data_IF_963704802520
#
_entry.id   IF_963704802520
#
_cell.length_a   1.000
_cell.length_b   1.000
_cell.length_c   1.000
_cell.angle_alpha   90.00
_cell.angle_beta   90.00
_cell.angle_gamma   90.00
#
_symmetry.space_group_name_H-M   'P 1'
#
loop_
_entity.id
_entity.type
_entity.pdbx_description
1 polymer ?
#
# COMPACT_ATOMS: atom_id res chain seq x y z
N UNK A 1 27.29 -8.79 4.71
CA UNK A 1 26.81 -7.86 6.09
C UNK A 1 26.72 -6.60 5.09
N UNK A 2 27.66 -5.97 4.50
CA UNK A 2 27.66 -5.02 3.75
C UNK A 2 26.75 -4.89 2.40
N UNK A 3 26.78 -6.18 2.05
CA UNK A 3 25.51 -6.45 0.68
C UNK A 3 24.18 -6.45 1.18
N UNK A 4 23.94 -6.64 2.39
CA UNK A 4 22.39 -6.72 3.41
C UNK A 4 21.94 -5.03 3.53
N UNK A 5 23.17 -4.56 3.88
CA UNK A 5 22.91 -3.10 4.31
C UNK A 5 22.80 -1.98 3.30
N UNK A 6 23.30 -2.35 2.30
CA UNK A 6 23.48 -1.23 1.12
C UNK A 6 21.82 -1.64 0.57
N UNK A 7 20.74 -2.40 0.54
CA UNK A 7 19.70 -3.26 0.00
C UNK A 7 18.57 -2.58 0.96
N UNK A 8 18.78 -2.81 2.59
CA UNK A 8 17.93 -2.61 3.63
C UNK A 8 18.15 -1.11 3.61
N UNK A 9 19.07 -0.36 3.76
CA UNK A 9 19.03 0.88 4.13
C UNK A 9 18.10 1.76 2.50
N UNK A 10 17.88 1.81 1.46
CA UNK A 10 17.24 1.96 0.49
C UNK A 10 15.67 1.80 1.03
N UNK A 11 15.66 0.74 1.37
CA UNK A 11 14.13 -0.11 1.70
C UNK A 11 13.94 0.92 2.97
N UNK A 12 14.47 0.80 3.65
CA UNK A 12 13.84 1.37 5.01
C UNK A 12 13.77 3.34 4.67
N UNK A 13 14.35 3.43 3.83
CA UNK A 13 14.11 5.04 3.55
C UNK A 13 13.04 5.28 2.28
N UNK A 14 12.94 4.55 1.39
CA UNK A 14 11.71 4.52 0.48
C UNK A 14 10.45 4.00 1.18
N UNK A 15 10.50 3.45 2.21
CA UNK A 15 9.17 2.83 3.17
C UNK A 15 8.57 4.26 3.82
N UNK A 16 9.86 5.13 4.88
CA UNK A 16 9.56 5.95 5.80
C UNK A 16 8.92 7.25 4.68
N UNK A 17 10.00 7.39 3.19
CA UNK A 17 9.39 8.49 2.15
C UNK A 17 7.46 8.02 2.09
N UNK A 18 7.25 6.81 1.80
CA UNK A 18 6.14 6.44 0.91
C UNK A 18 5.32 6.78 1.97
N UNK A 19 5.26 6.49 3.46
CA UNK A 19 4.51 6.56 4.68
C UNK A 19 4.27 8.20 4.89
N UNK A 20 5.20 8.92 4.74
CA UNK A 20 5.01 10.54 4.73
C UNK A 20 4.70 10.92 3.47
N UNK A 21 4.80 10.67 2.11
CA UNK A 21 4.51 11.33 1.20
C UNK A 21 2.66 11.95 1.29
N UNK A 22 2.17 12.61 1.10
CA UNK A 22 0.33 12.77 0.75
C UNK A 22 0.24 13.19 -0.81
N UNK A 23 1.24 13.38 -1.36
CA UNK A 23 1.06 13.13 -2.68
C UNK A 23 0.32 12.00 -3.02
N UNK A 24 -0.19 12.14 -4.80
CA UNK A 24 -0.50 11.46 -5.54
C UNK A 24 0.42 10.03 -6.34
N UNK A 25 1.53 10.78 -6.63
CA UNK A 25 2.50 10.05 -6.91
C UNK A 25 3.87 9.30 -6.24
N UNK A 26 3.39 9.40 -4.99
CA UNK A 26 3.83 7.93 -4.23
C UNK A 26 3.64 6.45 -4.27
N UNK A 27 3.05 6.37 -5.51
CA UNK A 27 2.53 5.08 -5.71
C UNK A 27 3.85 4.43 -6.66
N UNK A 28 4.55 5.41 -7.45
CA UNK A 28 6.02 5.40 -8.18
C UNK A 28 7.09 5.19 -7.00
N UNK A 29 6.85 5.14 -5.58
CA UNK A 29 8.19 4.84 -5.05
C UNK A 29 7.66 3.67 -4.74
N UNK A 30 6.32 2.78 -4.69
CA UNK A 30 6.53 1.24 -4.45
C UNK A 30 6.84 0.19 -5.29
N UNK A 31 7.52 0.43 -6.42
CA UNK A 31 8.21 -0.33 -7.35
C UNK A 31 9.50 -0.54 -7.05
N UNK A 32 10.14 0.82 -6.65
CA UNK A 32 11.61 0.60 -5.90
C UNK A 32 11.72 -0.31 -4.70
N UNK A 33 10.68 0.00 -4.09
CA UNK A 33 10.34 -0.42 -2.53
C UNK A 33 10.34 -1.93 -2.79
N UNK A 34 9.45 -2.23 -3.79
CA UNK A 34 9.57 -4.02 -4.47
C UNK A 34 10.28 -4.63 -4.59
N UNK A 35 11.50 -3.49 -5.60
CA UNK A 35 12.19 -4.08 -6.03
C UNK A 35 13.36 -4.23 -5.01
N UNK A 36 13.81 -3.37 -4.35
CA UNK A 36 14.71 -3.57 -2.88
C UNK A 36 14.46 -4.63 -2.38
N UNK A 37 12.99 -4.74 -1.72
CA UNK A 37 12.52 -6.11 -1.38
C UNK A 37 13.12 -7.35 -1.52
N UNK A 38 12.99 -7.07 -3.06
CA UNK A 38 12.71 -8.50 -3.77
C UNK A 38 14.54 -9.10 -3.69
N UNK A 39 15.46 -7.83 -3.91
CA UNK A 39 16.85 -8.21 -4.03
C UNK A 39 17.19 -8.15 -2.47
N UNK A 40 16.63 -8.11 -1.34
CA UNK A 40 16.47 -8.44 0.03
C UNK A 40 16.55 -9.71 -0.08
N UNK A 41 15.86 -10.40 -0.32
CA UNK A 41 15.27 -11.75 -0.18
C UNK A 41 16.21 -12.50 -1.11
N UNK A 42 16.63 -12.17 -2.24
CA UNK A 42 17.44 -12.83 -2.58
C UNK A 42 18.57 -13.07 -2.00
N UNK A 43 19.51 -11.78 -1.81
CA UNK A 43 20.36 -11.88 -0.78
C UNK A 43 20.21 -12.68 0.33
N UNK A 44 19.37 -12.93 0.94
CA UNK A 44 19.12 -14.08 1.92
C UNK A 44 19.10 -15.58 1.49
N UNK A 45 18.78 -15.77 0.19
CA UNK A 45 18.72 -16.79 -0.10
C UNK A 45 19.61 -17.45 -1.34
N UNK A 46 21.39 -17.34 -0.89
CA UNK A 46 22.44 -16.90 -1.38
C UNK A 46 22.36 -18.43 -2.21
N UNK A 47 21.65 -19.60 -1.91
CA UNK A 47 21.68 -20.64 -3.17
C UNK A 47 21.07 -20.71 -4.26
N UNK A 48 20.13 -19.54 -4.53
CA UNK A 48 19.61 -19.31 -5.37
C UNK A 48 20.50 -18.97 -6.73
N UNK A 49 20.98 -19.63 -7.11
CA UNK A 49 22.42 -19.36 -7.86
C UNK A 49 21.99 -18.73 -9.66
N UNK A 50 20.64 -18.89 -9.88
CA UNK A 50 20.52 -18.34 -11.33
C UNK A 50 19.13 -18.06 -11.58
N UNK A 51 18.63 -16.94 -10.69
CA UNK A 51 17.40 -16.67 -10.82
C UNK A 51 17.71 -14.54 -11.79
N UNK A 52 18.46 -14.67 -12.59
CA UNK A 52 18.32 -13.48 -13.32
C UNK A 52 17.51 -13.66 -14.08
N UNK A 53 17.15 -14.35 -14.92
CA UNK A 53 16.08 -14.30 -15.85
C UNK A 53 14.38 -14.69 -15.53
N UNK A 54 14.29 -15.19 -14.80
CA UNK A 54 13.03 -15.54 -14.02
C UNK A 54 12.26 -14.82 -12.78
N UNK A 55 13.68 -13.77 -12.71
CA UNK A 55 13.43 -12.56 -11.41
C UNK A 55 11.79 -12.19 -11.50
N UNK A 56 12.05 -11.47 -12.92
CA UNK A 56 10.76 -10.72 -13.05
C UNK A 56 9.16 -11.59 -12.81
N UNK A 57 9.36 -12.69 -13.41
CA UNK A 57 8.08 -13.53 -13.22
C UNK A 57 7.83 -14.13 -11.50
N UNK A 58 8.62 -13.95 -10.53
CA UNK A 58 8.47 -13.94 -9.10
C UNK A 58 8.58 -12.29 -8.58
N UNK A 59 8.89 -11.79 -9.33
CA UNK A 59 8.43 -10.63 -8.76
C UNK A 59 7.33 -10.21 -8.79
N UNK A 60 6.29 -10.45 -10.16
CA UNK A 60 4.94 -9.79 -9.79
C UNK A 60 4.17 -10.24 -9.31
N UNK A 61 4.09 -11.43 -8.64
CA UNK A 61 2.96 -11.79 -7.62
C UNK A 61 3.30 -11.51 -6.34
N UNK A 62 5.24 -11.45 -5.99
CA UNK A 62 4.80 -10.85 -4.54
C UNK A 62 4.71 -9.35 -4.78
N UNK A 63 4.87 -8.46 -5.97
CA UNK A 63 4.41 -6.91 -5.64
C UNK A 63 2.70 -7.15 -6.09
N UNK A 64 2.40 -8.21 -6.35
CA UNK A 64 0.33 -8.10 -6.01
C UNK A 64 0.03 -8.36 -4.90
N UNK A 65 0.79 -9.04 -4.03
CA UNK A 65 0.71 -9.07 -2.54
C UNK A 65 0.76 -7.90 -1.58
N UNK A 66 2.46 -7.67 -1.66
CA UNK A 66 2.66 -6.00 -0.85
C UNK A 66 1.77 -4.76 -1.03
N UNK A 67 1.46 -4.80 -2.71
CA UNK A 67 0.75 -3.31 -3.50
C UNK A 67 -0.33 -3.53 -2.06
N UNK A 68 -1.19 -4.17 -2.23
CA UNK A 68 -2.68 -4.37 -1.53
C UNK A 68 -2.16 -4.36 0.11
N UNK A 69 -1.09 -5.04 0.94
CA UNK A 69 -0.61 -5.08 1.89
C UNK A 69 -0.29 -3.50 2.23
N UNK A 70 0.38 -2.95 1.82
CA UNK A 70 1.06 -1.59 2.00
C UNK A 70 -0.24 -0.31 1.97
N UNK A 71 -1.13 -0.91 1.14
CA UNK A 71 -1.98 -0.05 0.85
C UNK A 71 -3.31 0.24 2.19
N UNK A 72 -3.33 -0.88 2.83
CA UNK A 72 -3.52 -0.95 4.27
C UNK A 72 -3.20 -0.91 5.37
N UNK A 73 -1.90 -0.47 5.31
CA UNK A 73 -1.29 -0.21 6.45
C UNK A 73 -1.99 1.30 6.30
N UNK A 74 -1.42 2.35 5.11
CA UNK A 74 -2.06 3.46 4.76
C UNK A 74 -3.25 3.95 5.43
N UNK A 75 -3.96 2.83 4.88
CA UNK A 75 -5.84 3.11 4.90
C UNK A 75 -5.63 3.49 6.60
N UNK A 76 -4.96 2.36 7.65
CA UNK A 76 -5.33 2.02 9.13
C UNK A 76 -4.61 3.57 9.53
N UNK A 77 -3.39 3.66 9.03
CA UNK A 77 -2.78 5.05 9.80
C UNK A 77 -3.73 6.21 9.50
N UNK A 78 -4.51 6.49 8.56
CA UNK A 78 -5.11 7.86 7.93
C UNK A 78 -6.57 7.45 8.91
N UNK A 79 -7.13 6.35 8.90
CA UNK A 79 -8.40 6.08 9.84
C UNK A 79 -7.83 6.38 11.33
N UNK A 80 -6.64 6.11 11.76
CA UNK A 80 -6.18 6.17 12.85
C UNK A 80 -6.17 7.68 13.48
N UNK A 81 -5.90 8.94 12.45
CA UNK A 81 -5.53 9.93 12.40
C UNK A 81 -6.77 10.68 12.39
N UNK A 82 -7.52 10.39 11.62
CA UNK A 82 -8.76 10.57 11.25
C UNK A 82 -10.02 9.76 12.28
N UNK A 83 -10.13 10.45 13.19
CA UNK A 83 -10.71 10.05 13.81
C UNK A 83 -12.13 10.27 13.75
N UNK A 84 -13.02 10.49 13.11
CA UNK A 84 -14.04 11.56 12.92
C UNK A 84 -14.53 11.50 14.53
N UNK A 85 -15.45 12.55 14.35
CA UNK A 85 -16.25 12.52 16.10
C UNK A 85 -17.71 12.00 15.41
N UNK A 86 -17.79 11.27 16.62
CA UNK A 86 -19.47 10.56 17.06
C UNK A 86 -20.21 11.59 15.86
N UNK A 87 -20.24 12.64 16.13
CA UNK A 87 -21.54 13.67 14.82
C UNK A 87 -21.12 13.74 13.75
N UNK A 88 -19.64 13.42 13.39
CA UNK A 88 -19.38 13.44 11.77
C UNK A 88 -19.82 12.51 11.09
N UNK A 89 -19.74 10.91 11.85
CA UNK A 89 -20.51 9.69 11.71
C UNK A 89 -21.76 9.27 11.71
N UNK A 90 -22.38 10.20 12.70
CA UNK A 90 -23.74 10.45 12.54
C UNK A 90 -24.64 11.38 10.99
N UNK A 91 -23.54 12.36 10.75
CA UNK A 91 -24.14 13.13 9.93
C UNK A 91 -24.12 12.45 8.31
N UNK A 92 -22.60 11.34 8.45
CA UNK A 92 -22.43 10.73 7.10
C UNK A 92 -23.76 9.57 6.92
N UNK A 93 -24.04 8.71 8.24
CA UNK A 93 -25.23 7.95 8.25
C UNK A 93 -26.60 8.78 7.47
N UNK A 94 -26.67 9.60 8.33
CA UNK A 94 -28.10 10.03 7.53
C UNK A 94 -27.92 10.67 6.22
N UNK A 95 -27.18 10.93 6.32
CA UNK A 95 -27.01 11.67 4.73
C UNK A 95 -26.78 10.11 3.63
N UNK A 96 -26.44 9.12 4.17
CA UNK A 96 -26.44 8.17 2.93
C UNK A 96 -27.67 7.42 3.11
N UNK A 97 -28.62 7.60 4.26
CA UNK A 97 -29.99 7.53 4.34
C UNK A 97 -31.32 8.02 3.28
N UNK A 98 -30.39 8.89 3.43
CA UNK A 98 -31.47 10.24 2.54
C UNK A 98 -31.28 9.80 1.26
N UNK A 99 -30.38 10.01 0.68
CA UNK A 99 -30.27 9.76 -0.67
C UNK A 99 -30.15 8.18 -1.00
N UNK A 100 -30.78 7.24 -0.34
CA UNK A 100 -31.26 5.82 -0.75
C UNK A 100 -33.01 6.16 -0.68
N UNK A 101 -33.07 7.00 0.25
CA UNK A 101 -34.75 7.09 0.02
C UNK A 101 -35.18 7.73 -0.86
N UNK A 102 -34.20 9.22 -1.27
CA UNK A 102 -34.45 10.12 -2.30
C UNK A 102 -34.46 9.12 -3.69
N UNK A 103 -33.09 8.32 -3.82
CA UNK A 103 -33.30 7.04 -5.23
C UNK A 103 -34.38 6.36 -5.17
N UNK A 104 -34.74 5.73 -4.05
CA UNK A 104 -35.95 4.94 -4.09
C UNK A 104 -37.08 5.32 -4.55
N UNK A 105 -37.20 6.81 -3.99
CA UNK A 105 -38.62 7.54 -4.58
C UNK A 105 -38.82 7.95 -5.71
N UNK A 106 -37.16 8.24 -6.61
CA UNK A 106 -37.09 8.15 -8.12
C UNK A 106 -37.44 7.33 -8.72
N UNK A 107 -37.53 5.79 -8.15
CA UNK A 107 -37.24 4.66 -8.65
C UNK A 107 -39.28 3.76 -8.63
N UNK A 108 -40.10 4.56 -7.48
CA UNK A 108 -41.31 4.47 -7.24
C UNK A 108 -42.53 5.58 -8.17
N UNK A 109 -42.26 5.95 -9.14
CA UNK A 109 -43.15 7.12 -10.12
C UNK A 109 -42.71 6.49 -11.86
#
# INVERSE_FOLDING_TARGET
MWTLLTKFVPLYLLTVWFLTCKHWWYHVILIPIGMYLFQLISALNDDIIFFDEVEIWYLIPVMSVIVPLVYLIRAKIFASMHNPSLEEIEYELQNKKNIFSHFRDLFRN
#
